data_IF_914262083267
#
_entry.id   IF_914262083267
#
_cell.length_a   1.000
_cell.length_b   1.000
_cell.length_c   1.000
_cell.angle_alpha   90.00
_cell.angle_beta   90.00
_cell.angle_gamma   90.00
#
_symmetry.space_group_name_H-M   'P 1'
#
loop_
_entity.id
_entity.type
_entity.pdbx_description
1 polymer ?
#
# COMPACT_ATOMS: atom_id res chain seq x y z
N UNK A 1 16.50 -22.39 10.62
CA UNK A 1 16.93 -21.00 11.64
C UNK A 1 17.31 -21.52 12.89
N UNK A 2 18.73 -21.51 13.09
CA UNK A 2 19.30 -22.32 14.21
C UNK A 2 18.80 -20.61 15.87
N UNK A 3 18.34 -21.20 16.89
CA UNK A 3 18.27 -20.32 17.84
C UNK A 3 20.23 -20.33 18.39
N UNK A 4 20.18 -18.97 18.87
CA UNK A 4 21.02 -18.78 19.41
C UNK A 4 21.63 -19.35 20.57
N UNK A 5 22.60 -19.40 20.79
CA UNK A 5 23.67 -20.34 22.04
C UNK A 5 23.21 -20.02 23.18
N UNK A 6 22.42 -20.49 24.21
CA UNK A 6 22.05 -20.10 25.53
C UNK A 6 23.22 -19.77 26.55
N UNK A 7 24.34 -19.07 26.47
CA UNK A 7 25.80 -18.82 27.03
C UNK A 7 25.30 -17.88 27.86
N UNK A 8 24.50 -16.63 27.33
CA UNK A 8 25.21 -15.65 28.15
C UNK A 8 24.60 -15.90 29.66
N UNK A 9 24.12 -16.22 29.88
CA UNK A 9 23.03 -15.96 31.30
C UNK A 9 23.63 -16.28 32.54
N UNK A 10 24.65 -16.89 32.40
CA UNK A 10 26.08 -17.72 33.70
C UNK A 10 26.86 -16.78 33.73
N UNK A 11 27.41 -15.21 34.21
CA UNK A 11 28.07 -15.09 34.28
C UNK A 11 27.68 -13.99 35.07
N UNK A 12 29.04 -14.67 36.39
CA UNK A 12 28.80 -13.98 37.72
C UNK A 12 28.79 -12.28 37.93
N UNK A 13 27.91 -11.10 37.33
CA UNK A 13 28.78 -9.79 37.35
C UNK A 13 29.14 -9.41 39.06
N UNK A 14 30.30 -9.36 39.30
CA UNK A 14 30.70 -8.67 40.13
C UNK A 14 30.37 -7.33 40.33
N UNK A 15 29.98 -7.31 41.49
CA UNK A 15 29.25 -6.43 42.04
C UNK A 15 30.41 -5.36 42.42
N UNK A 16 30.50 -4.63 41.17
CA UNK A 16 31.51 -2.87 41.09
C UNK A 16 31.71 -2.86 40.38
N UNK A 17 31.69 -1.76 39.65
CA UNK A 17 31.71 -0.84 38.30
C UNK A 17 30.50 -0.86 37.52
N UNK A 18 29.48 -0.18 37.31
CA UNK A 18 29.11 -0.60 35.96
C UNK A 18 30.22 0.79 34.77
N UNK A 19 29.81 -0.18 33.49
CA UNK A 19 31.28 0.17 33.08
C UNK A 19 30.62 1.65 32.43
N UNK A 20 31.37 2.84 32.77
CA UNK A 20 31.46 4.22 32.26
C UNK A 20 30.37 4.20 31.40
N UNK A 21 30.80 3.51 30.48
CA UNK A 21 29.92 3.76 28.65
C UNK A 21 28.77 3.48 29.32
N UNK A 22 28.21 2.65 30.31
CA UNK A 22 26.63 2.29 30.29
C UNK A 22 26.07 3.86 30.54
N UNK A 23 26.64 4.57 31.40
CA UNK A 23 26.09 5.77 32.47
C UNK A 23 25.83 6.61 31.43
N UNK A 24 27.12 6.40 30.84
CA UNK A 24 27.29 7.73 29.01
C UNK A 24 26.03 7.14 28.33
N UNK A 25 25.46 6.14 28.27
CA UNK A 25 24.67 5.86 26.87
C UNK A 25 23.30 6.06 27.79
N UNK A 26 22.97 6.12 29.13
CA UNK A 26 21.44 6.30 29.43
C UNK A 26 21.98 7.81 29.46
N UNK A 27 22.51 8.51 29.74
CA UNK A 27 22.91 10.07 30.00
C UNK A 27 22.22 10.52 28.14
N UNK A 28 23.26 10.15 27.32
CA UNK A 28 22.81 10.50 25.70
C UNK A 28 21.28 10.25 25.80
N UNK A 29 20.79 9.61 26.26
CA UNK A 29 19.45 8.93 26.17
C UNK A 29 18.54 9.91 26.29
N UNK A 30 18.82 10.60 27.90
CA UNK A 30 18.06 11.21 28.45
C UNK A 30 17.88 12.57 28.09
N UNK A 31 18.92 12.93 27.62
CA UNK A 31 19.43 13.78 26.68
C UNK A 31 18.65 14.43 25.70
N UNK A 32 18.61 13.00 24.80
CA UNK A 32 17.72 12.65 23.73
C UNK A 32 16.11 12.91 24.23
N UNK A 33 15.81 12.70 25.14
CA UNK A 33 14.64 12.93 25.26
C UNK A 33 14.19 14.18 25.71
N UNK A 34 14.93 15.29 25.91
CA UNK A 34 14.70 16.96 26.24
C UNK A 34 13.78 17.31 27.46
N UNK A 35 13.76 16.04 28.40
CA UNK A 35 12.77 16.55 29.36
C UNK A 35 13.21 16.78 30.51
N UNK A 36 14.09 16.52 31.36
CA UNK A 36 14.82 16.25 32.62
C UNK A 36 16.26 17.13 32.57
N UNK A 37 15.71 17.68 33.66
CA UNK A 37 16.36 19.09 34.53
C UNK A 37 17.40 17.95 35.01
N UNK A 38 18.67 18.77 35.52
CA UNK A 38 19.84 18.24 35.79
C UNK A 38 19.79 17.56 37.45
N UNK A 39 19.01 17.81 38.11
CA UNK A 39 18.82 16.48 39.23
C UNK A 39 18.26 15.20 38.90
N UNK A 40 16.92 15.27 37.69
CA UNK A 40 16.25 14.54 37.33
C UNK A 40 16.96 13.82 36.16
N UNK A 41 18.43 14.26 35.67
CA UNK A 41 19.17 13.48 34.73
C UNK A 41 20.35 12.59 35.44
N UNK A 42 20.38 13.15 36.96
CA UNK A 42 20.93 12.26 38.39
C UNK A 42 20.02 11.02 38.62
N UNK A 43 18.88 11.10 38.63
CA UNK A 43 18.37 10.08 39.21
C UNK A 43 17.99 9.28 38.01
N UNK A 44 17.80 9.65 36.50
CA UNK A 44 17.76 8.91 35.71
C UNK A 44 18.81 7.80 34.85
N UNK A 45 19.67 8.15 34.96
CA UNK A 45 21.03 7.43 35.01
C UNK A 45 21.44 6.35 36.36
N UNK A 46 21.21 7.19 37.45
CA UNK A 46 21.56 5.42 38.29
C UNK A 46 20.87 4.62 38.49
N UNK A 47 21.37 3.60 39.05
CA UNK A 47 20.93 2.05 39.31
C UNK A 47 21.49 1.41 40.26
N UNK A 48 20.02 1.43 41.07
CA UNK A 48 20.56 0.78 42.31
C UNK A 48 21.17 2.14 43.50
N UNK A 49 21.98 1.48 44.81
CA UNK A 49 22.17 1.76 45.41
C UNK A 49 23.57 3.49 44.39
N UNK A 50 23.68 2.81 43.36
CA UNK A 50 25.00 4.07 42.76
C UNK A 50 24.19 5.21 41.99
N UNK A 51 24.41 6.24 42.87
CA UNK A 51 23.83 7.51 42.29
C UNK A 51 25.30 8.58 41.76
N UNK A 52 25.26 8.65 40.48
CA UNK A 52 26.56 9.74 40.42
C UNK A 52 26.53 11.24 41.38
N UNK A 53 27.99 11.69 41.97
CA UNK A 53 27.73 12.87 42.35
C UNK A 53 27.35 14.06 41.64
N UNK A 54 26.86 15.12 41.75
CA UNK A 54 27.62 16.07 40.58
C UNK A 54 28.42 16.48 40.04
N UNK A 55 29.57 16.49 40.42
CA UNK A 55 30.86 16.42 39.98
C UNK A 55 31.14 15.36 38.99
N UNK A 56 30.24 13.94 38.81
CA UNK A 56 30.52 13.40 37.61
C UNK A 56 29.65 13.19 36.76
N UNK A 57 28.53 13.64 37.23
CA UNK A 57 27.71 13.88 36.08
C UNK A 57 27.83 15.28 35.51
N UNK A 58 28.62 16.76 36.08
CA UNK A 58 29.31 17.55 35.06
C UNK A 58 30.30 16.94 34.58
N UNK A 59 31.40 16.02 34.78
CA UNK A 59 32.33 15.64 34.05
C UNK A 59 31.42 14.87 32.87
N UNK A 60 30.80 13.98 33.19
CA UNK A 60 29.74 13.15 31.77
C UNK A 60 29.43 13.97 30.91
N UNK A 61 29.09 15.01 31.27
CA UNK A 61 28.13 16.04 30.09
C UNK A 61 29.61 16.61 29.71
N UNK A 62 30.55 17.05 30.00
CA UNK A 62 31.79 17.86 29.00
C UNK A 62 32.33 16.38 28.17
N UNK A 63 32.38 15.58 28.31
CA UNK A 63 33.36 14.02 27.72
C UNK A 63 32.14 14.03 26.67
N UNK A 64 30.75 14.47 26.98
CA UNK A 64 29.72 14.07 25.87
C UNK A 64 29.79 15.50 24.67
N UNK A 65 29.68 16.79 25.06
CA UNK A 65 30.28 18.10 24.73
C UNK A 65 31.66 17.01 23.91
N UNK A 66 33.20 17.36 23.96
CA UNK A 66 34.26 17.04 23.85
C UNK A 66 34.15 15.79 22.56
N UNK A 67 33.06 15.06 23.06
CA UNK A 67 32.90 14.00 21.45
C UNK A 67 31.78 14.12 20.58
N UNK A 68 31.88 15.69 20.62
CA UNK A 68 30.94 16.47 19.59
C UNK A 68 29.22 16.08 19.43
N UNK A 69 29.09 15.83 20.58
CA UNK A 69 27.60 15.87 21.15
C UNK A 69 26.79 16.79 21.81
N UNK A 70 26.12 17.98 20.54
CA UNK A 70 26.21 19.41 21.14
C UNK A 70 24.59 19.26 21.46
N UNK A 71 24.56 18.79 22.81
CA UNK A 71 23.45 19.48 24.04
C UNK A 71 23.93 20.61 24.36
N UNK A 72 22.52 21.48 24.76
CA UNK A 72 22.44 22.35 25.82
C UNK A 72 21.42 22.55 26.91
N UNK A 73 21.82 23.26 27.73
CA UNK A 73 21.14 23.83 29.11
C UNK A 73 19.68 24.64 28.56
N UNK A 74 18.72 24.45 28.45
CA UNK A 74 17.48 25.41 28.21
C UNK A 74 16.84 26.05 29.46
N UNK A 75 16.96 26.90 29.53
CA UNK A 75 16.98 27.97 30.92
C UNK A 75 15.22 28.26 30.96
N UNK A 76 14.70 28.22 29.64
CA UNK A 76 13.17 28.50 30.01
C UNK A 76 12.44 27.43 30.58
N UNK A 77 12.89 26.29 29.88
CA UNK A 77 12.53 24.73 30.25
C UNK A 77 12.91 24.10 31.62
N UNK A 78 14.22 24.78 31.93
CA UNK A 78 15.04 23.83 32.96
C UNK A 78 15.71 22.52 32.49
N UNK A 79 15.33 21.98 31.45
CA UNK A 79 16.02 20.81 30.87
C UNK A 79 17.55 20.87 30.03
N UNK A 80 17.88 19.91 30.31
CA UNK A 80 19.00 19.11 29.21
C UNK A 80 18.42 18.72 27.95
N UNK A 81 18.85 18.90 26.94
CA UNK A 81 18.41 18.55 25.63
C UNK A 81 19.53 18.46 24.10
N UNK A 82 19.48 18.16 23.45
CA UNK A 82 20.02 18.06 22.19
C UNK A 82 19.76 19.53 21.37
N UNK A 83 21.13 20.15 20.52
CA UNK A 83 20.28 21.13 19.57
C UNK A 83 19.30 20.79 18.39
N UNK A 84 19.02 22.16 18.32
CA UNK A 84 17.63 21.84 17.21
C UNK A 84 18.20 20.95 16.05
N UNK A 85 16.78 19.77 15.54
CA UNK A 85 17.88 19.05 14.62
C UNK A 85 18.75 17.88 14.92
N UNK A 86 18.90 17.97 16.18
CA UNK A 86 19.85 16.70 16.41
C UNK A 86 19.12 16.16 17.34
N UNK A 87 19.34 14.15 16.76
CA UNK A 87 18.81 13.10 17.86
C UNK A 87 19.52 12.05 17.38
N UNK A 88 19.68 11.26 18.74
CA UNK A 88 19.98 10.08 18.43
C UNK A 88 19.68 8.98 17.81
N UNK A 89 18.10 8.93 17.71
CA UNK A 89 17.48 8.06 17.26
C UNK A 89 16.35 8.95 15.69
N UNK A 90 17.90 10.10 15.57
CA UNK A 90 16.68 10.41 13.90
C UNK A 90 16.95 10.06 12.88
N UNK A 91 16.05 9.51 12.21
CA UNK A 91 16.23 9.12 10.83
C UNK A 91 16.66 9.49 9.76
N UNK A 92 17.86 9.52 9.05
CA UNK A 92 17.99 10.50 8.15
C UNK A 92 17.89 10.05 6.43
N UNK A 93 16.77 10.80 6.11
CA UNK A 93 16.98 10.31 4.78
C UNK A 93 17.26 11.34 3.88
N UNK A 94 17.75 10.33 2.70
CA UNK A 94 18.05 10.55 1.58
C UNK A 94 17.08 11.32 0.47
N UNK A 95 17.39 12.27 -0.36
CA UNK A 95 16.99 13.03 -0.97
C UNK A 95 15.83 12.43 -2.22
N UNK A 96 15.94 10.92 -2.07
CA UNK A 96 15.62 10.06 -2.75
C UNK A 96 14.35 9.29 -1.96
N UNK A 97 14.31 9.07 -0.90
CA UNK A 97 13.24 8.60 -0.05
C UNK A 97 12.79 9.65 0.43
N UNK A 98 12.73 10.74 0.60
CA UNK A 98 11.75 11.85 1.40
C UNK A 98 10.86 12.33 0.01
N UNK A 99 11.76 12.15 -1.08
CA UNK A 99 10.70 11.80 -2.51
C UNK A 99 9.66 10.58 -2.60
N UNK A 100 9.49 10.05 -1.84
CA UNK A 100 9.12 8.70 -1.59
C UNK A 100 8.22 8.89 -1.06
N UNK A 101 8.08 9.38 0.46
CA UNK A 101 7.39 9.75 0.96
C UNK A 101 6.49 10.87 0.58
N UNK A 102 7.01 12.03 -0.16
CA UNK A 102 6.01 12.68 -1.03
C UNK A 102 5.15 12.35 -1.74
N UNK A 103 5.65 11.24 -2.50
CA UNK A 103 4.85 10.42 -3.97
C UNK A 103 3.84 9.92 -2.81
N UNK A 104 4.57 8.86 -1.79
CA UNK A 104 3.85 8.05 -1.21
C UNK A 104 2.47 8.98 -0.64
N UNK A 105 2.17 10.15 0.23
CA UNK A 105 0.99 10.81 0.58
C UNK A 105 0.67 11.30 -0.22
N UNK A 106 1.23 11.83 -1.45
CA UNK A 106 0.26 12.27 -2.83
C UNK A 106 -1.23 11.07 -3.46
N UNK A 107 -0.31 9.66 -3.37
CA UNK A 107 -1.17 8.55 -3.76
C UNK A 107 -2.17 8.36 -2.44
N UNK A 108 -1.86 8.48 -1.10
CA UNK A 108 -2.65 8.62 -0.08
C UNK A 108 -3.81 9.57 -0.16
N UNK A 109 -3.75 10.48 -0.77
CA UNK A 109 -4.38 11.36 -1.05
C UNK A 109 -6.04 10.78 -2.17
N UNK A 110 -5.30 9.74 -2.99
CA UNK A 110 -6.34 9.51 -3.89
C UNK A 110 -7.00 7.95 -3.96
N UNK A 111 -6.52 7.75 -2.97
CA UNK A 111 -6.82 5.99 -1.70
C UNK A 111 -8.45 6.26 -0.96
N UNK A 112 -8.91 7.21 -0.75
CA UNK A 112 -9.74 7.19 0.21
C UNK A 112 -9.92 7.41 1.53
N UNK A 113 -10.32 7.48 2.62
CA UNK A 113 -9.94 7.45 3.93
C UNK A 113 -9.73 5.86 4.67
N UNK A 114 -9.65 4.91 3.90
CA UNK A 114 -10.44 3.11 4.18
C UNK A 114 -8.94 2.74 4.25
N UNK A 115 -8.24 3.36 3.16
CA UNK A 115 -6.60 2.66 3.00
C UNK A 115 -5.82 4.39 2.94
N UNK A 116 -5.98 5.31 2.98
CA UNK A 116 -5.20 6.35 2.81
C UNK A 116 -4.81 6.54 4.14
N UNK A 117 -5.83 6.34 5.15
CA UNK A 117 -5.36 6.43 7.13
C UNK A 117 -4.38 5.82 6.97
N UNK A 118 -4.09 4.83 6.93
CA UNK A 118 -2.80 3.71 7.16
C UNK A 118 -1.39 4.39 6.34
N UNK A 119 -1.70 4.78 5.55
CA UNK A 119 -0.16 5.30 4.68
C UNK A 119 0.13 6.46 5.40
N UNK A 120 -0.79 7.56 5.80
CA UNK A 120 -0.69 8.67 6.44
C UNK A 120 -0.16 8.88 8.01
N UNK A 121 -0.43 7.35 8.59
CA UNK A 121 -0.13 6.83 9.71
C UNK A 121 1.37 6.12 9.61
N UNK A 122 1.44 5.82 8.67
CA UNK A 122 3.16 5.46 8.67
C UNK A 122 3.69 6.25 8.50
N UNK A 123 3.50 7.30 7.88
CA UNK A 123 4.46 8.59 7.14
C UNK A 123 4.54 9.27 7.90
N UNK A 124 3.93 9.60 9.15
CA UNK A 124 3.66 10.39 9.95
C UNK A 124 4.94 10.26 11.40
N UNK A 125 4.41 8.88 10.87
CA UNK A 125 5.79 7.94 12.28
C UNK A 125 7.14 8.03 11.74
N UNK A 126 7.36 7.84 10.32
CA UNK A 126 8.45 8.30 9.59
C UNK A 126 8.99 9.29 9.90
N UNK A 127 8.25 10.63 9.05
CA UNK A 127 8.63 11.77 9.21
C UNK A 127 8.65 12.37 11.02
N UNK A 128 8.20 12.21 12.23
CA UNK A 128 8.40 12.10 13.09
C UNK A 128 9.87 11.77 13.42
N UNK A 129 10.17 10.29 13.58
CA UNK A 129 11.37 10.26 13.61
C UNK A 129 12.78 10.84 12.67
N UNK A 130 12.67 11.58 11.45
CA UNK A 130 13.20 11.79 10.66
C UNK A 130 13.32 13.42 11.12
N UNK A 131 12.38 14.24 11.81
CA UNK A 131 12.91 15.33 12.21
C UNK A 131 11.69 16.75 12.17
N UNK A 132 11.46 18.11 12.19
CA UNK A 132 10.70 18.85 11.78
C UNK A 132 10.84 19.01 10.27
N UNK A 133 12.17 19.36 9.86
CA UNK A 133 12.25 19.78 8.51
C UNK A 133 11.93 18.98 7.99
N UNK A 134 11.93 17.74 8.06
CA UNK A 134 11.75 16.60 6.86
C UNK A 134 10.04 16.17 7.01
N UNK A 135 9.30 16.35 8.33
CA UNK A 135 7.65 16.65 8.38
C UNK A 135 7.47 18.27 7.37
N UNK A 136 7.85 18.93 7.87
CA UNK A 136 7.57 20.53 6.69
C UNK A 136 7.77 19.96 5.19
N UNK A 137 8.65 19.59 4.97
CA UNK A 137 8.72 19.25 3.17
C UNK A 137 7.48 18.14 2.71
N UNK A 138 7.70 16.70 3.45
CA UNK A 138 6.71 16.14 3.41
C UNK A 138 4.98 16.41 3.21
N UNK A 139 4.74 17.05 4.29
CA UNK A 139 3.37 17.59 4.50
C UNK A 139 3.28 19.02 3.60
N UNK A 140 4.15 19.69 2.78
CA UNK A 140 4.43 20.64 1.83
C UNK A 140 3.76 20.20 0.59
N UNK A 141 3.42 20.99 -0.72
CA UNK A 141 2.42 21.26 -1.99
C UNK A 141 3.42 20.01 -2.54
N UNK A 142 3.05 18.77 -2.89
CA UNK A 142 3.81 17.66 -3.60
C UNK A 142 4.20 18.25 -5.27
N UNK A 143 5.22 17.86 -5.31
CA UNK A 143 5.66 18.30 -7.08
C UNK A 143 5.38 16.97 -7.77
N UNK A 144 4.59 16.51 -7.33
CA UNK A 144 3.87 15.15 -8.35
C UNK A 144 2.45 15.01 -7.89
N UNK A 145 1.74 14.61 -8.52
CA UNK A 145 -0.05 14.38 -8.67
C UNK A 145 -0.18 13.20 -8.91
N UNK A 146 -0.76 12.48 -8.05
CA UNK A 146 -1.32 10.77 -9.61
C UNK A 146 -2.75 11.34 -9.35
N UNK A 147 -3.66 11.28 -10.30
CA UNK A 147 -4.93 11.04 -10.77
C UNK A 147 -5.49 9.76 -11.05
N UNK A 148 -5.55 9.09 -9.77
CA UNK A 148 -6.63 8.04 -9.81
C UNK A 148 -8.00 8.39 -9.90
N UNK A 149 -9.08 7.15 -10.36
CA UNK A 149 -10.55 7.09 -9.79
C UNK A 149 -10.64 7.23 -8.45
N UNK A 150 -10.91 8.24 -7.45
CA UNK A 150 -10.80 8.26 -5.97
C UNK A 150 -11.82 7.02 -5.23
N UNK A 151 -11.48 6.01 -4.71
CA UNK A 151 -12.20 4.67 -3.87
C UNK A 151 -12.89 5.68 -2.72
N UNK A 152 -13.93 5.66 -3.29
CA UNK A 152 -14.88 6.35 -3.09
C UNK A 152 -16.07 4.82 -1.77
N UNK A 153 -15.75 4.35 -0.49
CA UNK A 153 -16.36 3.71 0.34
C UNK A 153 -17.39 4.89 1.19
N UNK A 154 -18.79 4.61 0.91
CA UNK A 154 -19.55 4.93 2.21
C UNK A 154 -18.88 4.50 3.54
N UNK A 155 -19.62 4.89 4.66
CA UNK A 155 -19.45 4.26 6.34
C UNK A 155 -19.88 3.00 6.32
N UNK A 156 -20.81 2.62 5.73
CA UNK A 156 -20.95 0.80 5.61
C UNK A 156 -19.91 0.05 5.11
N UNK A 157 -19.64 0.63 3.47
CA UNK A 157 -18.68 0.17 2.56
C UNK A 157 -17.05 0.20 4.02
N UNK A 158 -16.35 1.14 4.05
CA UNK A 158 -15.36 1.07 5.43
C UNK A 158 -15.82 0.11 6.41
N UNK A 159 -16.61 -0.59 6.65
CA UNK A 159 -16.72 -0.98 7.66
C UNK A 159 -16.78 -2.17 7.58
N UNK A 160 -17.49 -2.81 6.03
CA UNK A 160 -16.96 -3.99 5.63
C UNK A 160 -15.81 -4.55 5.11
N UNK A 161 -14.90 -3.44 4.47
CA UNK A 161 -13.42 -3.58 3.95
C UNK A 161 -12.99 -3.73 5.65
N UNK A 162 -13.34 -3.13 6.21
CA UNK A 162 -11.91 -3.10 7.54
C UNK A 162 -12.75 -4.96 8.62
N UNK A 163 -13.84 -5.43 8.10
CA UNK A 163 -14.03 -6.67 8.46
C UNK A 163 -13.42 -7.51 7.93
N UNK A 164 -13.62 -7.35 6.48
CA UNK A 164 -13.09 -8.52 5.60
C UNK A 164 -11.74 -8.90 5.84
N UNK A 165 -10.82 -7.39 6.18
CA UNK A 165 -9.82 -6.80 6.16
C UNK A 165 -9.02 -7.95 7.15
N UNK A 166 -9.83 -8.03 8.25
CA UNK A 166 -9.62 -8.62 9.58
C UNK A 166 -9.88 -10.03 9.25
N UNK A 167 -10.64 -10.61 8.96
CA UNK A 167 -10.93 -12.06 8.58
C UNK A 167 -9.65 -12.41 7.47
N UNK A 168 -9.48 -11.63 6.47
CA UNK A 168 -8.72 -12.30 5.59
C UNK A 168 -7.46 -12.47 6.59
N UNK A 169 -6.41 -11.31 7.54
CA UNK A 169 -5.54 -12.06 8.01
C UNK A 169 -5.74 -12.76 9.20
N UNK A 170 -7.03 -13.22 9.71
CA UNK A 170 -7.25 -14.15 10.69
C UNK A 170 -7.48 -15.65 9.82
N UNK A 171 -7.46 -15.44 8.73
CA UNK A 171 -7.79 -16.68 7.80
C UNK A 171 -9.27 -16.92 8.78
N UNK A 172 -10.30 -16.07 8.32
CA UNK A 172 -11.65 -16.96 8.85
C UNK A 172 -12.79 -16.55 7.98
N UNK A 173 -13.52 -17.65 7.78
CA UNK A 173 -14.37 -17.27 7.03
C UNK A 173 -15.38 -16.51 7.53
N UNK A 174 -16.36 -15.79 6.22
CA UNK A 174 -17.26 -14.79 6.10
C UNK A 174 -18.49 -15.25 5.89
N UNK A 175 -19.62 -14.43 5.96
CA UNK A 175 -20.80 -14.73 5.55
C UNK A 175 -21.66 -13.64 5.27
N UNK A 176 -22.08 -13.15 4.13
CA UNK A 176 -23.17 -11.92 3.66
C UNK A 176 -23.97 -12.30 2.86
N UNK A 177 -24.64 -11.27 2.69
CA UNK A 177 -25.59 -10.62 1.99
C UNK A 177 -24.72 -10.34 0.39
N UNK A 178 -25.16 -10.39 -0.32
CA UNK A 178 -24.09 -9.73 -1.76
C UNK A 178 -25.44 -9.75 -3.09
N UNK A 179 -25.43 -7.88 -3.30
CA UNK A 179 -26.58 -7.34 -4.69
C UNK A 179 -25.16 -7.53 -5.51
N UNK A 180 -25.90 -8.54 -6.86
CA UNK A 180 -25.10 -8.51 -8.14
C UNK A 180 -25.57 -6.88 -8.76
N UNK A 181 -24.50 -7.16 -9.96
CA UNK A 181 -24.94 -6.02 -11.28
C UNK A 181 -26.80 -5.84 -11.62
N UNK A 182 -27.38 -7.73 -11.75
CA UNK A 182 -28.58 -7.50 -11.99
C UNK A 182 -29.65 -6.70 -10.97
N UNK A 183 -28.94 -6.45 -9.78
CA UNK A 183 -29.84 -6.32 -8.52
C UNK A 183 -30.27 -7.38 -7.60
N UNK A 184 -29.90 -8.75 -8.43
CA UNK A 184 -30.50 -9.97 -7.03
C UNK A 184 -29.38 -10.27 -6.06
N UNK A 185 -29.82 -10.10 -4.71
CA UNK A 185 -29.78 -10.80 -3.88
C UNK A 185 -29.52 -11.87 -3.62
N UNK A 186 -27.93 -12.64 -2.96
CA UNK A 186 -28.04 -13.65 -2.69
C UNK A 186 -26.89 -14.27 -1.14
N UNK A 187 -27.28 -15.09 -0.24
CA UNK A 187 -26.65 -15.13 0.49
C UNK A 187 -24.51 -16.04 -0.14
N UNK A 188 -23.93 -15.03 0.51
CA UNK A 188 -22.30 -16.33 0.48
C UNK A 188 -21.85 -16.56 1.58
N UNK A 189 -20.75 -17.49 1.27
CA UNK A 189 -20.08 -18.09 2.53
C UNK A 189 -19.04 -18.11 1.97
N UNK A 190 -17.54 -17.38 2.55
CA UNK A 190 -16.71 -17.12 1.43
C UNK A 190 -15.20 -16.99 2.54
N UNK A 191 -14.19 -17.57 1.91
CA UNK A 191 -12.89 -17.23 2.37
C UNK A 191 -12.61 -16.29 1.60
N UNK A 192 -12.14 -14.89 2.52
CA UNK A 192 -11.52 -14.00 1.43
C UNK A 192 -10.10 -13.98 1.89
N UNK A 193 -9.74 -13.77 0.16
CA UNK A 193 -8.30 -14.21 -0.19
C UNK A 193 -7.70 -12.88 -0.02
N UNK A 194 -7.93 -11.70 -0.33
CA UNK A 194 -7.27 -10.05 -0.77
C UNK A 194 -8.16 -9.66 -1.40
N UNK A 195 -7.79 -8.53 -1.60
CA UNK A 195 -8.53 -6.97 -2.31
C UNK A 195 -7.73 -6.94 -3.48
N UNK A 196 -8.82 -6.31 -4.39
CA UNK A 196 -8.30 -5.53 -5.27
C UNK A 196 -8.77 -4.14 -5.46
N UNK A 197 -8.09 -2.88 -5.86
CA UNK A 197 -8.71 -2.18 -6.20
C UNK A 197 -8.69 -1.59 -7.62
N UNK A 198 -9.78 -0.85 -8.25
CA UNK A 198 -9.84 -0.90 -9.54
C UNK A 198 -10.98 0.43 -9.82
N UNK A 199 -10.48 1.03 -10.66
CA UNK A 199 -11.58 2.04 -11.20
C UNK A 199 -12.33 2.79 -9.87
N UNK A 200 -11.88 3.24 -9.06
CA UNK A 200 -12.00 3.98 -7.45
C UNK A 200 -13.11 3.08 -7.13
N UNK A 201 -13.11 1.30 -7.12
CA UNK A 201 -13.84 0.07 -6.57
C UNK A 201 -12.84 -0.52 -5.55
N UNK A 202 -13.33 -1.13 -4.43
CA UNK A 202 -12.55 -2.16 -4.16
C UNK A 202 -13.51 -3.40 -4.01
N UNK A 203 -12.81 -4.24 -4.16
CA UNK A 203 -13.30 -5.75 -4.63
C UNK A 203 -12.07 -6.54 -3.83
N UNK A 204 -12.88 -7.16 -3.22
CA UNK A 204 -12.68 -8.57 -2.57
C UNK A 204 -12.81 -10.11 -3.04
N UNK A 205 -11.51 -10.07 -3.09
CA UNK A 205 -10.94 -11.89 -4.06
C UNK A 205 -11.25 -12.87 -3.19
N UNK A 206 -12.04 -13.91 -3.05
CA UNK A 206 -12.52 -14.52 -2.75
C UNK A 206 -13.12 -16.30 -2.98
N UNK A 207 -12.58 -17.66 -1.94
CA UNK A 207 -13.34 -18.60 -2.57
C UNK A 207 -14.57 -18.10 -1.96
N UNK A 208 -15.66 -18.78 -2.86
CA UNK A 208 -17.22 -18.99 -2.64
C UNK A 208 -17.26 -20.09 -2.43
N UNK A 209 -18.20 -20.60 -1.54
CA UNK A 209 -18.22 -21.55 -0.83
C UNK A 209 -19.39 -22.62 -2.01
N UNK A 210 -20.49 -21.61 -2.14
CA UNK A 210 -21.56 -22.47 -3.11
C UNK A 210 -21.50 -22.23 -4.83
N UNK A 211 -20.26 -21.58 -5.20
CA UNK A 211 -19.61 -21.71 -6.36
C UNK A 211 -18.85 -23.10 -6.35
N UNK A 212 -17.96 -23.36 -5.41
CA UNK A 212 -16.83 -23.84 -5.43
C UNK A 212 -15.96 -23.42 -6.24
N UNK A 213 -15.48 -21.73 -6.24
CA UNK A 213 -14.71 -21.68 -7.08
C UNK A 213 -14.31 -19.60 -6.34
N UNK A 214 -13.12 -19.56 -6.71
CA UNK A 214 -12.88 -18.18 -6.60
C UNK A 214 -13.53 -16.93 -7.26
N UNK A 215 -14.44 -16.30 -6.60
CA UNK A 215 -15.27 -14.81 -7.14
C UNK A 215 -14.04 -13.66 -6.50
N UNK A 216 -14.93 -12.54 -7.30
CA UNK A 216 -14.66 -11.28 -6.93
C UNK A 216 -15.73 -10.74 -6.19
N UNK A 217 -16.06 -9.66 -4.86
CA UNK A 217 -16.85 -9.16 -4.74
C UNK A 217 -17.11 -7.70 -4.20
N UNK A 218 -17.17 -7.10 -5.33
CA UNK A 218 -17.60 -5.67 -4.87
C UNK A 218 -17.83 -5.14 -3.80
N UNK A 219 -16.59 -4.80 -2.71
CA UNK A 219 -16.98 -4.09 -0.96
C UNK A 219 -18.63 -3.43 -0.93
N UNK A 220 -18.69 -2.58 -1.76
CA UNK A 220 -19.76 -1.68 -1.64
C UNK A 220 -20.57 -2.23 -1.71
N UNK A 221 -21.47 -3.51 -2.54
CA UNK A 221 -22.41 -4.18 -2.92
C UNK A 221 -22.37 -5.97 -1.26
N UNK A 222 -21.80 -5.67 -0.56
CA UNK A 222 -21.77 -6.76 0.45
C UNK A 222 -22.65 -5.77 1.95
N UNK A 223 -22.99 -6.91 1.63
CA UNK A 223 -24.40 -6.32 3.27
C UNK A 223 -24.46 -7.27 4.36
N UNK A 224 -24.74 -7.22 5.64
CA UNK A 224 -24.69 -8.34 6.46
C UNK A 224 -23.66 -9.09 7.03
N UNK A 225 -22.46 -8.60 6.71
CA UNK A 225 -21.74 -9.46 6.60
C UNK A 225 -21.08 -9.57 8.59
N UNK A 226 -20.95 -11.11 8.70
CA UNK A 226 -20.54 -11.69 9.59
C UNK A 226 -19.18 -12.19 9.58
N UNK A 227 -18.63 -12.35 10.72
CA UNK A 227 -17.61 -13.19 10.91
C UNK A 227 -17.17 -14.54 11.41
N UNK A 228 -17.26 -15.81 10.50
CA UNK A 228 -17.38 -17.24 11.69
C UNK A 228 -16.34 -17.10 12.12
N UNK A 229 -16.80 -18.45 13.19
CA UNK A 229 -15.65 -19.35 14.02
C UNK A 229 -14.65 -20.21 13.29
N UNK A 230 -15.03 -20.39 12.04
CA UNK A 230 -14.33 -21.55 10.93
C UNK A 230 -13.16 -20.47 10.76
N UNK A 231 -12.28 -21.31 10.34
CA UNK A 231 -10.89 -21.09 9.67
C UNK A 231 -10.92 -21.93 8.21
N UNK A 232 -9.97 -20.60 7.32
CA UNK A 232 -9.62 -21.59 6.20
C UNK A 232 -8.07 -21.48 5.91
N UNK A 233 -7.61 -22.06 5.01
CA UNK A 233 -6.58 -22.37 4.09
C UNK A 233 -6.05 -21.88 3.05
N UNK A 234 -5.79 -20.67 3.34
CA UNK A 234 -5.85 -19.98 1.54
C UNK A 234 -4.59 -21.04 0.77
N UNK A 235 -4.55 -21.41 -0.19
CA UNK A 235 -3.59 -22.18 -0.98
C UNK A 235 -2.24 -21.40 -1.30
N UNK A 236 -1.48 -22.12 -1.07
CA UNK A 236 0.27 -21.29 -1.16
C UNK A 236 0.69 -20.86 -2.63
N UNK A 237 0.12 -21.16 -3.32
CA UNK A 237 0.41 -20.72 -4.75
C UNK A 237 -0.85 -19.64 -5.35
N UNK A 238 -1.66 -19.65 -4.57
CA UNK A 238 -2.06 -18.27 -4.32
C UNK A 238 -1.81 -16.92 -4.39
N UNK A 239 -2.39 -16.00 -5.64
CA UNK A 239 -1.43 -14.18 -5.79
C UNK A 239 -2.44 -13.89 -5.91
N UNK A 240 -2.68 -12.48 -5.43
CA UNK A 240 -3.96 -11.99 -5.71
C UNK A 240 -3.21 -11.04 -7.02
N UNK A 241 -2.13 -10.67 -7.12
CA UNK A 241 -1.62 -10.16 -8.79
C UNK A 241 -1.69 -10.81 -9.59
N UNK A 242 -1.22 -12.16 -9.70
CA UNK A 242 -1.53 -13.38 -10.62
C UNK A 242 -3.34 -13.42 -10.72
N UNK A 243 -3.36 -13.34 -9.92
CA UNK A 243 -5.74 -13.50 -10.37
C UNK A 243 -5.84 -12.49 -10.90
N UNK A 244 -5.50 -11.17 -10.58
CA UNK A 244 -5.82 -10.10 -11.37
C UNK A 244 -5.12 -9.83 -12.44
N UNK A 245 -3.86 -10.24 -13.19
CA UNK A 245 -3.47 -10.26 -14.65
C UNK A 245 -3.96 -10.81 -15.73
N UNK A 246 -5.10 -11.37 -16.08
CA UNK A 246 -5.75 -11.55 -17.35
C UNK A 246 -6.37 -10.67 -17.24
N UNK A 247 -7.26 -9.97 -16.45
CA UNK A 247 -8.22 -8.71 -16.62
C UNK A 247 -7.82 -7.48 -16.56
N UNK A 248 -8.40 -6.50 -17.31
CA UNK A 248 -7.94 -5.32 -17.21
C UNK A 248 -8.15 -4.19 -16.24
N UNK A 249 -9.56 -4.73 -15.80
CA UNK A 249 -9.56 -4.14 -14.55
C UNK A 249 -8.81 -4.51 -13.18
N UNK A 250 -8.41 -5.80 -13.24
CA UNK A 250 -8.14 -7.17 -11.88
C UNK A 250 -9.48 -7.44 -11.14
N UNK A 251 -10.54 -7.16 -11.92
CA UNK A 251 -11.80 -7.54 -11.15
C UNK A 251 -12.44 -8.98 -11.95
N UNK A 252 -12.31 -9.12 -13.04
CA UNK A 252 -12.79 -10.54 -14.15
C UNK A 252 -12.11 -11.58 -13.82
N UNK A 253 -12.15 -12.84 -13.32
CA UNK A 253 -11.39 -13.80 -13.33
C UNK A 253 -11.85 -14.86 -13.89
N UNK A 254 -11.16 -15.36 -14.98
CA UNK A 254 -11.60 -16.80 -15.55
C UNK A 254 -10.46 -17.73 -15.79
N UNK A 255 -10.29 -18.93 -15.28
CA UNK A 255 -9.13 -19.86 -15.89
C UNK A 255 -9.34 -20.12 -16.84
N UNK A 256 -9.98 -19.88 -17.74
CA UNK A 256 -9.75 -19.59 -19.31
C UNK A 256 -9.73 -18.27 -20.08
N UNK A 257 -8.42 -18.10 -20.69
CA UNK A 257 -8.27 -16.99 -21.02
C UNK A 257 -8.85 -17.17 -22.38
N UNK A 258 -8.87 -15.65 -23.31
CA UNK A 258 -9.29 -15.76 -24.37
C UNK A 258 -8.07 -14.93 -25.55
N UNK A 259 -7.01 -15.41 -26.55
CA UNK A 259 -6.34 -14.52 -27.53
C UNK A 259 -6.89 -13.80 -28.14
N UNK A 260 -6.82 -12.48 -28.13
CA UNK A 260 -7.42 -11.66 -28.58
C UNK A 260 -6.56 -10.66 -29.47
N UNK A 261 -6.59 -10.55 -30.75
CA UNK A 261 -5.58 -9.36 -31.87
C UNK A 261 -6.07 -8.27 -32.04
N UNK A 262 -5.23 -7.51 -31.34
CA UNK A 262 -5.76 -5.86 -31.74
C UNK A 262 -4.78 -5.01 -32.69
N UNK A 263 -5.04 -4.39 -33.65
CA UNK A 263 -3.80 -3.59 -34.67
C UNK A 263 -4.66 -2.50 -34.14
N UNK A 264 -3.57 -1.46 -33.91
CA UNK A 264 -3.38 0.17 -33.87
C UNK A 264 -2.55 0.78 -34.59
N UNK A 265 -3.47 1.64 -35.20
CA UNK A 265 -2.93 2.68 -36.32
C UNK A 265 -1.59 3.20 -35.63
N UNK A 266 -0.61 3.73 -37.06
CA UNK A 266 0.60 4.44 -36.77
C UNK A 266 0.41 5.31 -35.35
N UNK A 267 -0.25 6.04 -35.56
CA UNK A 267 -0.62 7.34 -34.91
C UNK A 267 -0.23 7.12 -33.12
N UNK A 268 -1.18 5.86 -32.69
CA UNK A 268 -1.19 5.35 -31.56
C UNK A 268 -0.03 3.94 -31.30
N UNK A 269 0.43 3.42 -31.84
CA UNK A 269 1.50 2.29 -31.93
C UNK A 269 1.94 2.58 -30.49
N UNK A 270 2.88 3.55 -30.00
CA UNK A 270 3.45 4.02 -29.01
C UNK A 270 2.95 3.83 -27.56
N UNK A 271 1.65 4.63 -27.66
CA UNK A 271 0.69 4.87 -26.82
C UNK A 271 0.38 3.12 -26.34
N UNK A 272 -0.27 2.57 -27.35
CA UNK A 272 -1.19 0.99 -27.68
C UNK A 272 0.06 -0.17 -26.78
N UNK A 273 1.11 0.31 -27.12
CA UNK A 273 2.96 -0.49 -26.87
C UNK A 273 3.29 -0.04 -25.57
N UNK A 274 2.60 0.97 -24.68
CA UNK A 274 3.43 1.45 -23.88
C UNK A 274 2.29 0.85 -22.75
N UNK A 275 1.05 0.86 -23.05
CA UNK A 275 -0.48 0.47 -22.38
C UNK A 275 -0.47 -0.92 -21.74
N UNK A 276 -0.19 -1.48 -20.71
CA UNK A 276 0.36 -2.42 -20.59
C UNK A 276 -1.34 -2.84 -19.41
N UNK A 277 -2.31 -3.05 -19.88
CA UNK A 277 -3.68 -3.97 -19.81
C UNK A 277 -3.62 -4.69 -19.34
N UNK A 278 -2.70 -6.07 -19.60
CA UNK A 278 -2.94 -7.45 -18.74
C UNK A 278 -1.48 -7.87 -19.10
N UNK A 279 -0.83 -9.04 -17.97
CA UNK A 279 0.54 -9.07 -18.02
C UNK A 279 1.11 -9.87 -19.05
N UNK A 280 0.00 -10.91 -19.77
CA UNK A 280 0.33 -11.63 -20.72
C UNK A 280 0.08 -10.95 -22.44
N UNK A 281 0.83 -10.64 -22.97
CA UNK A 281 0.49 -10.13 -24.29
C UNK A 281 2.05 -10.50 -25.81
N UNK A 282 1.80 -10.99 -26.81
CA UNK A 282 2.71 -10.79 -27.58
C UNK A 282 2.56 -9.09 -28.65
N UNK A 283 3.41 -8.82 -29.15
CA UNK A 283 3.71 -7.09 -29.91
C UNK A 283 4.47 -7.50 -31.20
N UNK A 284 4.05 -7.13 -32.51
CA UNK A 284 4.05 -7.42 -33.67
C UNK A 284 4.55 -6.21 -34.37
N UNK A 285 5.55 -5.65 -34.85
CA UNK A 285 5.14 -4.49 -35.44
C UNK A 285 5.66 -4.53 -36.80
N UNK A 286 3.79 -4.02 -37.77
CA UNK A 286 4.38 -3.95 -39.23
C UNK A 286 5.56 -2.66 -40.04
N UNK A 287 5.41 -3.08 -40.75
CA UNK A 287 6.10 -2.22 -41.79
C UNK A 287 5.68 -1.20 -41.92
N UNK A 288 4.43 -0.32 -41.73
CA UNK A 288 3.78 0.87 -42.17
C UNK A 288 3.30 1.49 -41.16
N UNK A 289 4.09 0.89 -40.25
CA UNK A 289 4.14 1.62 -38.94
C UNK A 289 3.31 1.34 -37.81
N UNK A 290 2.21 0.53 -38.25
CA UNK A 290 0.98 -0.39 -37.17
C UNK A 290 1.91 -1.44 -36.30
N UNK A 291 1.20 -1.37 -34.96
CA UNK A 291 1.36 -2.82 -34.33
C UNK A 291 -0.30 -3.20 -33.93
N UNK A 292 0.56 -4.70 -33.96
CA UNK A 292 -0.65 -6.14 -33.64
C UNK A 292 -0.38 -5.96 -32.41
N UNK A 293 -1.26 -6.34 -31.71
CA UNK A 293 -0.71 -6.99 -30.02
C UNK A 293 -1.65 -7.95 -29.78
N UNK A 294 -1.43 -8.80 -29.43
CA UNK A 294 -2.27 -10.49 -28.54
C UNK A 294 -2.30 -9.78 -27.40
N UNK A 295 -3.25 -10.45 -26.75
CA UNK A 295 -3.55 -10.06 -25.28
C UNK A 295 -4.34 -11.23 -24.91
N UNK A 296 -4.17 -11.96 -23.87
CA UNK A 296 -4.74 -12.98 -23.08
C UNK A 296 -5.52 -12.57 -22.08
N UNK A 297 -6.73 -12.85 -22.31
CA UNK A 297 -7.85 -11.94 -21.83
C UNK A 297 -8.82 -12.69 -20.96
N UNK A 298 -9.09 -12.71 -19.30
CA UNK A 298 -9.96 -13.42 -18.91
C UNK A 298 -11.59 -12.84 -19.65
N UNK A 299 -11.94 -11.88 -20.10
CA UNK A 299 -13.12 -11.04 -20.12
C UNK A 299 -12.70 -10.38 -21.61
N UNK A 300 -13.50 -11.07 -22.42
CA UNK A 300 -13.50 -9.96 -23.96
C UNK A 300 -14.33 -9.21 -23.87
N UNK A 301 -15.14 -8.58 -23.47
CA UNK A 301 -16.16 -7.49 -23.54
C UNK A 301 -15.42 -6.65 -22.70
N UNK A 302 -14.69 -6.80 -21.69
CA UNK A 302 -13.82 -5.80 -21.26
C UNK A 302 -12.85 -5.28 -22.15
N UNK A 303 -12.29 -5.98 -22.83
CA UNK A 303 -11.08 -5.75 -24.07
C UNK A 303 -11.85 -5.12 -25.38
N UNK A 304 -13.32 -5.69 -25.28
CA UNK A 304 -13.49 -5.16 -26.51
C UNK A 304 -14.33 -3.48 -26.19
N UNK A 305 -14.69 -3.09 -24.70
CA UNK A 305 -14.68 -1.02 -24.19
C UNK A 305 -13.85 -0.78 -24.49
N UNK A 306 -12.78 -1.29 -23.82
CA UNK A 306 -11.55 -0.61 -23.80
C UNK A 306 -10.60 -0.64 -25.48
N UNK A 307 -10.63 -1.42 -26.12
CA UNK A 307 -10.45 -1.15 -27.69
C UNK A 307 -10.76 -0.02 -28.05
N UNK A 308 -12.54 -0.09 -27.55
CA UNK A 308 -13.60 1.30 -28.12
C UNK A 308 -12.96 2.37 -27.80
N UNK A 309 -12.42 2.33 -26.41
CA UNK A 309 -11.88 4.07 -26.15
C UNK A 309 -10.37 4.66 -27.19
N UNK A 310 -10.04 3.71 -27.83
CA UNK A 310 -9.25 4.61 -29.34
C UNK A 310 -9.85 4.31 -30.24
N UNK A 311 -11.24 4.85 -30.26
CA UNK A 311 -11.85 4.93 -31.74
C UNK A 311 -11.23 4.65 -32.78
N UNK A 312 -11.71 4.77 -33.88
CA UNK A 312 -10.62 4.74 -35.24
C UNK A 312 -9.29 4.11 -34.99
N UNK A 313 -8.81 4.34 -34.23
CA UNK A 313 -7.59 4.29 -34.36
C UNK A 313 -6.95 2.69 -34.15
N UNK A 314 -8.12 1.72 -33.45
CA UNK A 314 -7.45 0.48 -33.05
C UNK A 314 -9.00 -0.93 -33.62
N UNK A 315 -8.44 -1.81 -34.03
CA UNK A 315 -9.37 -2.79 -34.90
C UNK A 315 -9.25 -3.67 -34.01
N UNK A 316 -9.90 -4.63 -33.73
CA UNK A 316 -9.70 -6.16 -33.20
C UNK A 316 -9.28 -7.26 -34.81
N UNK A 317 -8.39 -7.78 -34.36
CA UNK A 317 -8.52 -8.67 -35.78
C UNK A 317 -8.56 -10.00 -35.71
N UNK A 318 -8.43 -10.47 -34.06
CA UNK A 318 -8.78 -12.03 -33.79
C UNK A 318 -9.68 -11.78 -33.17
N UNK A 319 -9.93 -12.65 -32.27
CA UNK A 319 -11.41 -13.66 -33.04
C UNK A 319 -11.95 -13.12 -33.73
N UNK A 320 -12.63 -13.31 -34.79
CA UNK A 320 -14.04 -12.97 -35.25
C UNK A 320 -15.59 -12.55 -34.25
N UNK A 321 -15.37 -13.48 -33.38
CA UNK A 321 -16.49 -13.82 -32.40
C UNK A 321 -16.59 -11.74 -31.50
N UNK A 322 -15.34 -11.91 -31.00
CA UNK A 322 -14.82 -10.60 -30.43
C UNK A 322 -15.11 -9.81 -31.55
N UNK A 323 -14.56 -9.61 -32.42
CA UNK A 323 -14.69 -8.55 -33.82
C UNK A 323 -16.67 -8.23 -33.56
N UNK A 324 -17.20 -9.51 -34.12
CA UNK A 324 -18.42 -9.23 -34.42
C UNK A 324 -19.08 -8.49 -32.41
N UNK A 325 -18.41 -8.72 -31.03
CA UNK A 325 -19.24 -8.32 -30.58
C UNK A 325 -18.79 -6.47 -30.68
N UNK A 326 -17.48 -6.36 -31.14
CA UNK A 326 -17.42 -4.84 -30.92
C UNK A 326 -18.16 -3.95 -32.17
N UNK A 327 -18.65 -4.92 -32.91
CA UNK A 327 -19.64 -4.54 -34.35
C UNK A 327 -21.01 -3.87 -33.57
N UNK A 328 -21.69 -5.16 -32.93
CA UNK A 328 -22.83 -4.93 -32.13
C UNK A 328 -22.80 -3.85 -30.84
N UNK A 329 -21.59 -3.45 -30.72
CA UNK A 329 -21.87 -2.53 -29.46
C UNK A 329 -21.86 -1.21 -30.27
N UNK A 330 -21.14 -0.54 -31.60
CA UNK A 330 -21.19 0.12 -32.05
C UNK A 330 -22.73 0.56 -32.85
N UNK A 331 -23.12 -0.53 -33.38
CA UNK A 331 -24.55 -0.40 -33.85
C UNK A 331 -25.23 0.46 -33.10
N UNK A 332 -25.29 -0.04 -31.76
CA UNK A 332 -26.02 0.17 -30.55
C UNK A 332 -26.01 1.79 -29.82
N UNK A 333 -24.54 2.08 -29.99
CA UNK A 333 -24.02 3.26 -29.65
C UNK A 333 -24.42 4.28 -31.19
N UNK A 334 -24.40 3.88 -31.94
CA UNK A 334 -24.62 4.59 -33.73
C UNK A 334 -26.46 4.75 -33.31
N UNK A 335 -27.10 3.86 -32.96
CA UNK A 335 -28.65 4.04 -32.73
C UNK A 335 -28.91 5.05 -31.78
N UNK A 336 -28.16 5.10 -30.61
CA UNK A 336 -28.32 6.08 -29.66
C UNK A 336 -28.06 7.63 -30.09
N UNK A 337 -27.32 7.38 -30.98
CA UNK A 337 -26.90 9.07 -31.34
C UNK A 337 -27.44 9.27 -33.05
N UNK A 338 -28.33 8.23 -33.08
CA UNK A 338 -29.22 8.72 -34.42
C UNK A 338 -28.56 8.94 -35.70
N UNK A 339 -26.84 8.60 -35.70
CA UNK A 339 -26.09 8.00 -36.67
C UNK A 339 -26.55 7.36 -37.78
N UNK A 340 -26.51 7.87 -39.03
CA UNK A 340 -26.63 6.33 -40.07
C UNK A 340 -25.40 5.80 -40.52
N UNK A 341 -25.71 4.29 -40.12
CA UNK A 341 -24.43 3.30 -40.21
C UNK A 341 -24.24 3.33 -41.41
N UNK A 342 -23.28 3.61 -42.11
CA UNK A 342 -22.59 3.89 -43.42
C UNK A 342 -22.64 1.93 -44.34
N UNK A 343 -23.18 2.04 -45.05
CA UNK A 343 -23.32 1.25 -45.57
C UNK A 343 -22.20 0.27 -46.25
#
# INVERSE_FOLDING_TARGET
MAAPPAKWHNMPMERTNEPKIVLLVRLLNAIDEGRFSFEQLKDRISEGEHRPSTRSLRRYLAVLADAGFPWYFDRATNTYRFSEGYSLKRLELSSSEMFGLVALRAISASLGSAIGTYVDEVTEKITGAAGRGVKERVQGTPPVTFRFSEMQLDEEGERVFRMLSSAERSSRVVTFTYTDKEGHRSKRVADPYGFVVSSGRVYCVAYDHDRHDKRVFAVDSVADLDVLAQTFTKPQNFSVEDFAASSISGVLHNDRTTEVRVKFAPRVAKAATAARIVADRAIERRDDGSVEISYQVADVDELARWVLGWGAQAEIVAPAEVRDRVRMLIAQISAKYELPVGK
#
